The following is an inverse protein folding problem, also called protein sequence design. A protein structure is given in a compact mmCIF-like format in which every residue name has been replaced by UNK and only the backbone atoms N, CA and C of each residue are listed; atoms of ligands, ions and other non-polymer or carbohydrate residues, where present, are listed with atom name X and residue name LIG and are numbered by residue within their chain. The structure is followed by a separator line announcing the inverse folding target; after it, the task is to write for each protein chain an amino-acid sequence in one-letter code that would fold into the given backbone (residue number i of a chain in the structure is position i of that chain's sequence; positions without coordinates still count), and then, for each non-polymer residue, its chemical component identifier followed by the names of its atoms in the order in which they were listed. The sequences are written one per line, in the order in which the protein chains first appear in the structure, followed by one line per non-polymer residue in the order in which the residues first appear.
data_IF_594756555582
#
_entry.id   IF_594756555582
#
_cell.length_a   1.000
_cell.length_b   1.000
_cell.length_c   1.000
_cell.angle_alpha   90.00
_cell.angle_beta   90.00
_cell.angle_gamma   90.00
#
_symmetry.space_group_name_H-M   'P 1'
#
loop_
_entity.id
_entity.type
_entity.pdbx_description
1 polymer ?
#
# COMPACT_ATOMS: atom_id res chain seq x y z
N UNK A 1 -4.78 -9.88 -14.54
CA UNK A 1 -3.45 -9.32 -13.84
C UNK A 1 -2.82 -8.73 -14.49
N UNK A 2 -2.57 -8.95 -15.86
CA UNK A 2 -2.40 -7.63 -16.75
C UNK A 2 -2.76 -6.22 -17.00
N UNK A 3 -4.13 -6.65 -16.98
CA UNK A 3 -4.72 -5.30 -16.84
C UNK A 3 -4.93 -4.53 -15.72
N UNK A 4 -5.08 -4.98 -14.35
CA UNK A 4 -4.52 -4.26 -13.03
C UNK A 4 -3.55 -3.65 -13.14
N UNK A 5 -2.06 -4.32 -13.77
CA UNK A 5 -1.15 -3.65 -13.71
C UNK A 5 -0.76 -2.20 -14.46
N UNK A 6 -1.56 -2.47 -15.86
CA UNK A 6 -1.62 -1.54 -16.98
C UNK A 6 -2.69 -0.35 -16.37
N UNK A 7 -3.38 -0.96 -15.77
CA UNK A 7 -4.31 0.24 -15.09
C UNK A 7 -3.68 0.83 -13.69
N UNK A 8 -2.66 0.60 -12.88
CA UNK A 8 -2.63 1.16 -11.63
C UNK A 8 -1.19 2.39 -12.37
N UNK A 9 -0.45 2.16 -13.60
CA UNK A 9 -0.16 3.19 -13.98
C UNK A 9 -0.87 4.37 -14.13
N UNK A 10 -2.45 4.42 -14.37
CA UNK A 10 -3.29 5.45 -15.14
C UNK A 10 -3.81 6.28 -14.10
N UNK A 11 -3.26 7.49 -13.77
CA UNK A 11 -3.75 8.57 -13.02
C UNK A 11 -5.47 8.08 -12.54
N UNK A 12 -6.13 8.10 -12.64
CA UNK A 12 -7.41 7.37 -12.38
C UNK A 12 -7.62 6.22 -11.38
N UNK A 13 -6.52 5.41 -11.25
CA UNK A 13 -6.37 4.76 -10.02
C UNK A 13 -6.41 5.46 -8.62
N UNK A 14 -7.73 5.28 -8.03
CA UNK A 14 -7.83 5.87 -6.90
C UNK A 14 -7.43 4.79 -5.86
N UNK A 15 -6.26 4.93 -5.23
CA UNK A 15 -6.10 3.57 -3.90
C UNK A 15 -6.68 4.13 -2.43
N UNK A 16 -7.03 3.07 -2.22
CA UNK A 16 -7.39 3.54 -0.49
C UNK A 16 -6.84 2.65 0.21
N UNK A 17 -5.32 2.94 0.72
CA UNK A 17 -4.67 2.14 1.92
C UNK A 17 -5.56 2.03 3.10
N UNK A 18 -5.90 1.02 3.82
CA UNK A 18 -6.85 0.45 5.21
C UNK A 18 -5.58 -0.06 5.74
N UNK A 19 -4.80 0.78 7.15
CA UNK A 19 -4.19 0.60 7.98
C UNK A 19 -4.64 -0.05 8.96
N UNK A 20 -4.92 -1.65 8.95
CA UNK A 20 -5.85 -2.71 10.18
C UNK A 20 -5.04 -2.54 10.87
N UNK A 21 -4.98 -2.20 12.15
CA UNK A 21 -4.27 -3.10 13.97
C UNK A 21 -5.06 -3.84 14.16
N UNK A 22 -3.72 -4.83 13.65
CA UNK A 22 -4.01 -6.34 14.89
C UNK A 22 -2.74 -6.08 15.70
N UNK A 23 -3.00 -6.00 16.93
CA UNK A 23 -2.38 -6.22 18.50
C UNK A 23 -1.29 -5.34 18.46
N UNK A 24 -1.72 -4.90 19.60
CA UNK A 24 -0.65 -3.77 20.79
C UNK A 24 0.39 -4.07 20.72
N UNK A 25 1.18 -4.86 20.45
CA UNK A 25 2.68 -5.22 20.76
C UNK A 25 3.37 -5.51 18.95
N UNK A 26 2.30 -5.37 17.92
CA UNK A 26 2.80 -5.74 16.84
C UNK A 26 2.45 -4.52 15.60
N UNK A 27 3.93 -3.85 15.05
CA UNK A 27 3.34 -2.96 14.16
C UNK A 27 2.97 -3.11 12.90
N UNK A 28 2.15 -3.33 12.62
CA UNK A 28 1.85 -3.55 10.88
C UNK A 28 0.38 -2.49 10.12
N UNK A 29 0.81 -2.83 8.82
CA UNK A 29 0.26 -2.27 7.45
C UNK A 29 -0.41 -3.18 6.82
N UNK A 30 -1.53 -2.95 6.34
CA UNK A 30 -2.09 -3.29 5.03
C UNK A 30 -2.85 -2.81 4.21
N UNK A 31 -2.99 -3.05 2.66
CA UNK A 31 -3.62 -1.82 1.75
C UNK A 31 -4.59 -2.55 1.25
N UNK A 32 -5.71 -1.71 0.74
CA UNK A 32 -6.62 -2.18 0.16
C UNK A 32 -6.57 -1.67 -1.07
N UNK A 33 -6.22 -2.30 -2.38
CA UNK A 33 -6.11 -1.54 -3.71
C UNK A 33 -7.08 -1.45 -4.19
N UNK A 34 -8.01 -0.72 -4.55
CA UNK A 34 -8.95 -0.66 -5.04
C UNK A 34 -9.05 -0.39 -7.16
N UNK A 35 -9.78 -0.45 -7.98
CA UNK A 35 -9.38 -0.44 -9.34
C UNK A 35 -10.57 0.50 -9.40
N UNK A 36 -10.31 1.69 -10.55
CA UNK A 36 -11.28 2.32 -10.80
C UNK A 36 -12.85 1.77 -11.10
N UNK A 37 -13.33 0.42 -11.55
CA UNK A 37 -14.07 -0.15 -11.32
C UNK A 37 -14.78 -0.85 -10.13
N UNK A 38 -14.18 -0.84 -8.65
CA UNK A 38 -14.64 -1.37 -7.81
C UNK A 38 -14.09 -2.51 -7.36
N UNK A 39 -12.79 -3.02 -8.51
CA UNK A 39 -12.26 -4.64 -8.17
C UNK A 39 -11.19 -4.36 -6.76
N UNK A 40 -11.26 -5.09 -5.62
CA UNK A 40 -10.05 -4.97 -4.91
C UNK A 40 -9.03 -6.46 -5.16
N UNK A 41 -7.93 -6.02 -5.09
CA UNK A 41 -6.82 -6.82 -4.75
C UNK A 41 -6.46 -7.71 -3.55
N UNK A 42 -6.27 -9.25 -4.34
CA UNK A 42 -6.52 -9.89 -2.66
C UNK A 42 -5.20 -11.18 -3.01
N UNK A 43 -4.26 -10.88 -2.87
CA UNK A 43 -3.11 -12.04 -3.03
C UNK A 43 -3.59 -13.06 -2.06
N UNK A 44 -3.17 -14.31 -2.58
CA UNK A 44 -3.10 -15.67 -2.46
C UNK A 44 -2.12 -16.12 -1.99
N UNK A 45 -1.84 -16.35 -0.55
CA UNK A 45 -0.98 -17.10 0.12
C UNK A 45 -0.61 -18.21 -0.24
N UNK A 46 0.73 -18.95 -0.77
CA UNK A 46 1.05 -20.29 -1.30
C UNK A 46 0.97 -20.98 0.17
N UNK A 47 0.86 -22.66 0.21
CA UNK A 47 0.60 -23.36 0.80
C UNK A 47 2.25 -23.31 2.14
N UNK A 48 3.05 -22.68 1.69
CA UNK A 48 4.10 -22.93 2.96
C UNK A 48 4.36 -21.74 3.95
N UNK A 49 3.04 -20.79 3.88
CA UNK A 49 3.58 -19.60 5.21
C UNK A 49 2.69 -21.10 6.74
N UNK A 50 3.80 -20.75 7.66
CA UNK A 50 3.17 -21.34 8.81
C UNK A 50 2.06 -20.56 9.57
N UNK A 51 1.03 -19.60 9.32
CA UNK A 51 -0.03 -19.08 9.33
C UNK A 51 -0.76 -18.59 7.97
N UNK A 52 -2.33 -18.84 8.00
CA UNK A 52 -3.18 -18.80 7.37
C UNK A 52 -2.85 -19.37 6.06
N UNK A 53 -2.51 -20.74 5.82
CA UNK A 53 -2.59 -21.54 4.48
C UNK A 53 -3.84 -21.32 3.84
N UNK A 54 -4.19 -20.67 2.11
CA UNK A 54 -5.05 -20.53 1.13
C UNK A 54 -6.17 -19.78 1.48
N UNK A 55 -6.00 -18.64 2.64
CA UNK A 55 -6.21 -17.37 2.74
C UNK A 55 -6.37 -16.32 1.50
N UNK A 56 -7.46 -15.73 1.25
CA UNK A 56 -7.10 -14.54 0.50
C UNK A 56 -6.90 -13.34 1.32
N UNK A 57 -6.13 -12.81 1.22
CA UNK A 57 -5.80 -11.55 1.62
C UNK A 57 -5.26 -10.20 1.08
N UNK A 58 -5.12 -9.18 2.12
CA UNK A 58 -4.33 -7.85 1.85
C UNK A 58 -3.38 -8.08 1.73
N UNK A 59 -2.34 -7.53 0.87
CA UNK A 59 -1.37 -6.82 0.89
C UNK A 59 -0.83 -6.33 2.10
N UNK A 60 0.44 -6.28 2.77
CA UNK A 60 0.91 -5.77 4.11
C UNK A 60 1.70 -6.93 5.10
N UNK A 61 2.39 -6.08 6.17
CA UNK A 61 3.28 -6.79 6.93
C UNK A 61 3.70 -5.92 8.38
N UNK A 62 5.01 -6.31 8.04
CA UNK A 62 5.78 -5.31 9.86
C UNK A 62 6.05 -3.91 9.18
N UNK A 63 5.92 -3.01 10.25
CA UNK A 63 6.83 -2.01 9.92
C UNK A 63 8.48 -2.32 9.68
N UNK A 64 9.13 -2.11 8.51
CA UNK A 64 10.46 -1.53 9.06
C UNK A 64 11.65 -0.33 9.28
N UNK A 65 12.57 -0.44 9.86
CA UNK A 65 13.35 0.69 9.97
C UNK A 65 13.09 1.61 9.08
N UNK A 66 13.43 0.98 7.48
CA UNK A 66 13.34 1.47 6.16
C UNK A 66 11.85 2.38 6.30
N UNK A 67 10.94 2.19 7.10
CA UNK A 67 9.45 2.87 6.31
C UNK A 67 9.70 4.18 7.55
N UNK A 68 10.83 3.82 8.32
CA UNK A 68 10.84 5.47 8.84
C UNK A 68 10.64 5.65 10.47
N UNK A 69 10.66 6.26 11.57
CA UNK A 69 10.55 6.61 12.85
C UNK A 69 8.82 6.11 13.24
N UNK A 70 8.76 5.34 14.14
CA UNK A 70 7.07 4.74 14.52
C UNK A 70 7.17 5.12 15.97
N UNK A 71 6.19 5.82 16.70
CA UNK A 71 6.47 6.06 18.18
C UNK A 71 6.31 4.93 18.84
N UNK A 72 6.88 5.02 20.71
CA UNK A 72 6.67 4.13 21.20
C UNK A 72 5.83 3.49 21.25
N UNK A 73 5.32 1.97 22.28
CA UNK A 73 3.87 1.36 21.80
C UNK A 73 3.21 2.16 23.32
N UNK A 74 3.77 2.73 24.02
CA UNK A 74 2.97 3.79 24.80
C UNK A 74 2.66 4.76 24.70
N UNK A 75 3.02 4.96 23.45
CA UNK A 75 2.57 6.57 22.69
C UNK A 75 1.34 6.20 22.00
N UNK A 76 -0.06 6.91 22.58
CA UNK A 76 -1.36 6.39 21.80
C UNK A 76 -1.68 7.26 19.92
N UNK A 77 -0.28 8.15 19.93
CA UNK A 77 -0.40 8.18 18.60
C UNK A 77 0.36 7.20 17.52
N UNK A 78 0.81 6.22 18.47
CA UNK A 78 1.28 5.14 17.40
C UNK A 78 -0.09 4.29 16.77
N UNK A 79 -1.23 4.76 17.08
CA UNK A 79 -2.19 4.23 15.94
C UNK A 79 -2.79 5.20 15.07
N UNK A 80 -1.99 6.58 14.96
CA UNK A 80 -2.45 7.28 14.22
C UNK A 80 -2.21 7.24 12.67
N UNK A 81 -2.60 7.21 11.63
CA UNK A 81 -1.95 7.36 10.17
C UNK A 81 -0.79 8.42 9.91
N UNK A 82 0.00 7.69 9.68
CA UNK A 82 1.38 8.16 9.97
C UNK A 82 2.25 8.15 8.08
N UNK A 83 3.18 8.90 7.73
CA UNK A 83 4.03 8.58 7.00
C UNK A 83 4.62 7.08 7.06
N UNK A 84 5.20 6.77 7.74
CA UNK A 84 5.80 5.75 8.15
C UNK A 84 4.66 4.23 7.82
N UNK A 85 3.44 4.65 7.97
CA UNK A 85 2.52 3.27 8.31
C UNK A 85 2.13 3.16 6.66
N UNK A 86 2.44 4.43 5.58
CA UNK A 86 2.27 4.49 3.93
C UNK A 86 3.29 4.03 3.66
N UNK A 87 4.36 4.55 3.90
CA UNK A 87 5.74 3.56 2.84
C UNK A 87 6.02 2.20 3.19
N UNK A 88 5.60 1.63 4.72
CA UNK A 88 5.63 0.43 5.05
C UNK A 88 5.08 -0.57 4.06
N UNK A 89 3.32 0.37 4.10
CA UNK A 89 2.26 -0.24 3.13
C UNK A 89 2.53 -0.54 1.42
N UNK A 90 3.24 0.72 0.50
CA UNK A 90 3.71 0.59 -0.38
C UNK A 90 5.14 -0.46 -0.35
N UNK A 91 6.01 -0.14 0.09
CA UNK A 91 6.54 -1.16 0.34
C UNK A 91 6.45 -3.12 0.16
N UNK A 92 5.29 -3.26 1.12
CA UNK A 92 4.81 -4.57 1.20
C UNK A 92 4.17 -4.80 -0.12
N UNK A 93 2.85 -3.79 -0.84
CA UNK A 93 2.56 -3.78 -1.79
C UNK A 93 3.48 -4.23 -2.69
N UNK A 94 4.57 -3.75 -3.18
CA UNK A 94 5.93 -4.07 -4.12
C UNK A 94 6.08 -5.15 -3.73
N UNK A 95 6.38 -5.88 -2.71
CA UNK A 95 7.19 -7.26 -1.82
C UNK A 95 6.43 -8.46 -2.59
N UNK A 96 5.49 -7.99 -2.20
CA UNK A 96 4.18 -9.09 -2.34
C UNK A 96 3.41 -9.22 -3.84
N UNK A 97 3.18 -8.34 -4.38
CA UNK A 97 2.93 -7.97 -5.69
C UNK A 97 3.33 -7.82 -6.98
N UNK A 98 4.59 -7.32 -6.47
CA UNK A 98 5.15 -6.32 -7.52
C UNK A 98 4.40 -4.94 -8.47
N UNK A 99 3.51 -4.88 -7.57
CA UNK A 99 2.44 -3.30 -7.84
C UNK A 99 3.57 -2.25 -7.64
N UNK A 100 4.15 -1.31 -8.56
CA UNK A 100 4.90 -0.37 -8.00
C UNK A 100 4.23 1.37 -8.14
N UNK A 101 3.90 1.50 -6.86
CA UNK A 101 3.20 3.14 -6.29
C UNK A 101 4.63 3.72 -5.50
N UNK A 102 4.91 4.59 -6.66
CA UNK A 102 6.00 5.17 -6.93
C UNK A 102 5.93 6.33 -8.03
N UNK A 103 6.56 7.61 -7.44
CA UNK A 103 6.40 8.93 -8.84
C UNK A 103 7.59 9.60 -8.60
N UNK A 104 8.11 10.12 -9.85
CA UNK A 104 8.99 11.44 -9.72
C UNK A 104 8.35 12.83 -9.29
N UNK A 105 8.80 13.31 -8.14
CA UNK A 105 8.55 13.98 -6.63
C UNK A 105 8.33 15.22 -7.79
N UNK A 106 8.98 15.12 -9.11
CA UNK A 106 9.15 16.84 -9.75
C UNK A 106 8.43 17.15 -10.94
N UNK A 107 8.08 15.88 -11.22
CA UNK A 107 6.85 15.78 -12.53
C UNK A 107 5.28 14.96 -11.91
N UNK A 108 5.53 14.67 -10.82
CA UNK A 108 4.44 14.10 -10.15
C UNK A 108 3.33 12.99 -11.26
N UNK A 109 4.75 12.35 -11.96
CA UNK A 109 3.75 11.32 -12.64
C UNK A 109 4.59 9.66 -12.45
N UNK A 110 3.72 9.24 -12.65
CA UNK A 110 4.41 7.68 -12.05
C UNK A 110 5.06 7.23 -12.94
N UNK A 111 5.90 6.35 -11.86
CA UNK A 111 7.38 5.62 -12.19
C UNK A 111 7.09 4.56 -13.07
N UNK A 112 7.51 4.62 -14.27
CA UNK A 112 7.40 2.86 -15.09
C UNK A 112 8.48 2.55 -15.35
N UNK A 113 9.10 1.08 -14.48
CA UNK A 113 10.11 0.06 -14.74
C UNK A 113 9.73 -1.17 -15.34
N UNK A 114 10.22 -1.60 -16.09
CA UNK A 114 10.27 -2.82 -16.88
C UNK A 114 10.28 -4.07 -15.82
N UNK A 115 9.47 -5.31 -16.06
CA UNK A 115 9.12 -6.61 -15.04
C UNK A 115 10.22 -6.93 -14.43
N UNK A 116 10.93 -7.33 -15.50
CA UNK A 116 12.73 -8.14 -15.18
C UNK A 116 13.61 -7.07 -14.10
N UNK A 117 13.38 -5.39 -14.38
CA UNK A 117 13.88 -4.95 -13.20
C UNK A 117 13.42 -4.69 -12.13
N UNK A 118 11.68 -4.61 -11.87
CA UNK A 118 10.78 -4.46 -10.62
C UNK A 118 11.35 -6.21 -9.60
N UNK A 119 11.16 -7.26 -10.55
CA UNK A 119 11.87 -8.58 -10.18
C UNK A 119 12.53 -8.83 -9.51
N UNK A 120 13.89 -8.54 -10.05
CA UNK A 120 15.18 -8.20 -9.40
C UNK A 120 14.94 -7.36 -7.95
N UNK A 121 14.62 -6.38 -8.26
CA UNK A 121 14.26 -5.08 -7.14
C UNK A 121 13.66 -5.72 -5.88
N UNK A 122 12.43 -6.36 -6.03
CA UNK A 122 11.96 -7.24 -5.21
C UNK A 122 12.72 -8.43 -4.46
N UNK A 123 13.19 -8.71 -5.02
CA UNK A 123 14.03 -9.57 -4.52
C UNK A 123 14.67 -9.89 -3.33
N UNK A 124 15.88 -8.08 -3.68
CA UNK A 124 16.36 -7.93 -3.61
C UNK A 124 15.96 -6.86 -1.90
N UNK A 125 14.74 -6.04 -2.35
CA UNK A 125 14.50 -5.72 -0.65
C UNK A 125 13.73 -6.66 0.25
N UNK A 126 13.73 -7.53 -0.63
CA UNK A 126 13.01 -8.58 0.51
C UNK A 126 13.67 -9.39 1.59
N UNK A 127 14.70 -9.72 0.74
CA UNK A 127 16.07 -10.29 1.12
C UNK A 127 17.01 -9.30 2.32
N UNK A 128 16.05 -7.74 2.40
CA UNK A 128 16.90 -6.11 3.07
C UNK A 128 18.48 -6.11 2.54
N UNK A 129 19.05 -6.80 1.28
CA UNK A 129 19.75 -6.14 0.83
C UNK A 129 19.80 -5.09 0.48
N UNK A 130 18.43 -4.16 -0.13
CA UNK A 130 18.37 -2.83 -0.49
C UNK A 130 16.97 -2.41 0.04
N UNK A 131 17.32 -1.22 0.51
CA UNK A 131 16.11 -0.49 0.96
C UNK A 131 15.30 0.19 -0.32
N UNK A 132 13.90 -0.12 0.09
CA UNK A 132 12.78 0.56 -0.91
C UNK A 132 13.48 1.70 -1.81
N UNK A 133 13.69 2.96 -1.06
CA UNK A 133 13.96 3.86 -1.20
C UNK A 133 15.59 4.05 -1.76
N UNK A 134 15.98 3.31 -1.68
CA UNK A 134 17.96 3.00 -2.58
C UNK A 134 17.08 2.49 -3.73
N UNK A 135 16.41 1.45 -3.79
CA UNK A 135 16.38 0.84 -4.90
C UNK A 135 15.38 1.94 -6.24
N UNK A 136 14.54 2.58 -5.32
CA UNK A 136 14.09 3.87 -6.38
C UNK A 136 14.96 5.18 -7.17
N UNK A 137 15.24 5.15 -6.29
CA UNK A 137 17.04 6.35 -6.52
C UNK A 137 18.02 5.42 -7.39
N UNK A 138 18.20 4.46 -7.50
CA UNK A 138 18.28 3.50 -8.64
C UNK A 138 17.64 3.25 -9.86
N UNK A 139 16.64 3.64 -10.11
CA UNK A 139 15.79 3.93 -11.37
C UNK A 139 15.84 5.25 -12.05
N UNK A 140 15.07 6.62 -10.60
CA UNK A 140 15.49 7.50 -11.38
C UNK A 140 15.85 8.65 -10.13
N UNK A 141 16.69 9.56 -9.57
CA UNK A 141 17.05 10.07 -8.67
C UNK A 141 16.17 10.75 -8.04
N UNK A 142 15.28 11.38 -8.82
CA UNK A 142 13.94 12.13 -8.54
C UNK A 142 12.66 11.05 -7.64
N UNK A 143 12.63 9.83 -7.81
CA UNK A 143 11.67 8.65 -7.53
C UNK A 143 11.79 8.81 -6.13
N UNK A 144 10.03 8.75 -5.75
CA UNK A 144 10.30 8.51 -4.36
C UNK A 144 8.19 7.71 -3.89
N UNK A 145 8.59 6.73 -2.83
CA UNK A 145 6.96 6.04 -2.83
C UNK A 145 5.66 7.04 -2.88
N UNK A 146 4.74 7.01 -3.77
CA UNK A 146 3.46 7.78 -3.52
C UNK A 146 1.96 7.85 -2.32
N UNK A 147 3.23 8.38 -1.64
CA UNK A 147 2.34 8.48 0.21
C UNK A 147 1.45 9.54 0.38
N UNK A 148 1.29 10.32 -0.95
CA UNK A 148 -0.08 11.46 -0.96
C UNK A 148 -1.16 10.50 -1.17
N UNK A 149 -1.34 9.83 -2.10
CA UNK A 149 -2.59 9.46 -2.38
C UNK A 149 -3.89 8.34 -1.18
N UNK A 150 -3.85 8.45 -0.48
CA UNK A 150 -3.78 7.43 0.77
C UNK A 150 -5.23 8.01 1.96
N UNK A 151 -5.92 6.94 1.71
CA UNK A 151 -7.50 7.70 2.49
C UNK A 151 -7.60 6.84 4.02
N UNK A 152 -7.23 7.10 4.81
CA UNK A 152 -7.27 6.48 6.31
C UNK A 152 -8.90 6.22 6.89
N UNK A 153 -9.09 4.77 6.94
CA UNK A 153 -10.29 3.96 7.19
C UNK A 153 -10.32 4.53 8.73
N UNK A 154 -9.29 5.03 9.80
CA UNK A 154 -9.48 5.51 11.00
C UNK A 154 -11.34 6.03 11.49
N UNK A 155 -11.56 5.20 11.96
CA UNK A 155 -13.25 5.59 12.30
C UNK A 155 -14.46 4.64 12.34
N UNK A 156 -14.32 3.04 11.57
CA UNK A 156 -14.87 2.56 10.73
C UNK A 156 -14.77 1.79 11.76
N UNK A 157 -15.52 2.02 12.95
CA UNK A 157 -16.13 1.29 14.02
C UNK A 157 -16.95 -0.51 13.24
N UNK A 158 -16.36 -1.49 13.53
CA UNK A 158 -17.15 -2.90 12.86
C UNK A 158 -18.30 -3.41 13.61
N UNK A 159 -18.45 -2.43 14.80
CA UNK A 159 -19.34 -2.92 15.90
C UNK A 159 -20.68 -2.10 15.95
N UNK A 160 -21.22 -1.54 14.67
CA UNK A 160 -22.76 -1.17 14.48
C UNK A 160 -23.32 -1.36 13.43
N UNK A 161 -24.10 -2.23 13.53
CA UNK A 161 -24.83 -3.94 12.65
C UNK A 161 -25.87 -2.54 12.11
N UNK A 162 -26.07 -2.25 12.68
CA UNK A 162 -27.26 -0.94 12.01
C UNK A 162 -26.79 0.35 11.34
N UNK A 163 -25.66 0.48 10.94
CA UNK A 163 -24.91 1.29 10.24
C UNK A 163 -23.38 0.79 9.41
N UNK A 164 -23.56 -0.41 8.72
CA UNK A 164 -23.64 -0.42 7.29
C UNK A 164 -23.59 0.46 6.31
N UNK A 165 -22.91 1.63 6.91
CA UNK A 165 -22.75 2.20 5.68
C UNK A 165 -21.46 2.19 4.55
N UNK A 166 -22.82 1.47 3.34
CA UNK A 166 -21.94 1.39 2.13
C UNK A 166 -21.44 2.96 2.05
N UNK A 167 -19.70 3.26 2.26
CA UNK A 167 -19.10 4.30 1.67
C UNK A 167 -19.73 4.77 0.54
N UNK A 168 -21.01 5.55 0.38
CA UNK A 168 -21.42 5.97 -0.99
C UNK A 168 -20.47 7.12 -0.85
N UNK A 169 -19.34 6.89 -1.49
CA UNK A 169 -18.15 7.86 -1.56
C UNK A 169 -19.31 8.48 -2.74
N UNK A 170 -19.28 10.00 -2.05
CA UNK A 170 -20.57 10.94 -3.25
C UNK A 170 -19.56 11.57 -4.22
N UNK A 171 -19.50 10.67 -5.45
CA UNK A 171 -19.36 11.17 -6.52
C UNK A 171 -19.99 12.49 -7.00
N UNK A 172 -19.59 13.45 -6.64
CA UNK A 172 -20.09 14.71 -7.11
C UNK A 172 -18.95 15.14 -8.44
N UNK A 173 -19.22 14.36 -9.38
CA UNK A 173 -18.92 14.92 -10.79
C UNK A 173 -19.32 16.37 -10.81
N UNK A 174 -18.48 17.22 -10.33
CA UNK A 174 -18.20 19.02 -11.06
C UNK A 174 -17.60 18.68 -12.65
N UNK A 175 -18.80 18.25 -13.37
CA UNK A 175 -19.57 18.57 -14.88
C UNK A 175 -20.23 20.20 -14.46
N UNK A 176 -19.11 20.72 -14.68
CA UNK A 176 -19.77 22.50 -15.64
C UNK A 176 -18.57 22.53 -15.88
N UNK A 177 -18.06 23.16 -16.89
CA UNK A 177 -18.70 23.48 -18.40
C UNK A 177 -17.22 24.30 -18.94
#
# INVERSE_FOLDING_TARGET
MLSVLHEASRRETQYSISTIYLNHSLRRCSVILVSPTNEVLLLHRVHTSTSFASAHVFPGGNLSDQDGPCPPAEDHTRHDDAPHYRKAAIRELFEESGILLAKNQTTDKMLVVDETTREKGRALIHQNKLTFDEWLKKQHSAAEPDIGQFYSLHGLSLYDTTKLTLLKINWSLSLAG
#
